data_IF_806289699861
#
_entry.id   IF_806289699861
#
_cell.length_a   1.000
_cell.length_b   1.000
_cell.length_c   1.000
_cell.angle_alpha   90.00
_cell.angle_beta   90.00
_cell.angle_gamma   90.00
#
_symmetry.space_group_name_H-M   'P 1'
#
loop_
_entity.id
_entity.type
_entity.pdbx_description
1 polymer ?
#
# COMPACT_ATOMS: atom_id res chain seq x y z
N UNK A 1 73.77 12.50 -24.24
CA UNK A 1 72.99 13.31 -23.82
C UNK A 1 71.46 12.94 -24.07
N UNK A 2 71.37 12.17 -25.48
CA UNK A 2 70.09 11.74 -25.51
C UNK A 2 69.40 11.05 -24.85
N UNK A 3 69.97 10.49 -24.08
CA UNK A 3 69.61 8.96 -23.57
C UNK A 3 69.23 9.75 -21.70
N UNK A 4 69.57 10.55 -21.29
CA UNK A 4 69.31 11.33 -19.83
C UNK A 4 68.56 12.02 -20.07
N UNK A 5 67.54 12.94 -21.70
CA UNK A 5 66.23 13.53 -21.74
C UNK A 5 65.40 12.26 -21.68
N UNK A 6 65.72 11.18 -22.36
CA UNK A 6 64.48 10.24 -22.22
C UNK A 6 64.24 9.49 -20.84
N UNK A 7 65.16 9.56 -20.08
CA UNK A 7 64.67 9.07 -19.06
C UNK A 7 64.31 9.84 -18.00
N UNK A 8 64.64 11.39 -17.78
CA UNK A 8 64.03 12.32 -17.13
C UNK A 8 62.55 12.94 -17.55
N UNK A 9 62.10 12.60 -18.72
CA UNK A 9 61.06 12.64 -19.56
C UNK A 9 60.30 11.34 -19.04
N UNK A 10 60.58 10.33 -18.77
CA UNK A 10 59.85 9.02 -18.30
C UNK A 10 59.25 9.24 -16.92
N UNK A 11 60.51 9.91 -15.99
CA UNK A 11 60.14 9.69 -14.90
C UNK A 11 59.01 10.98 -13.93
N UNK A 12 58.96 12.30 -15.08
CA UNK A 12 57.99 12.85 -15.14
C UNK A 12 56.75 12.61 -15.36
N UNK A 13 56.58 11.54 -16.43
CA UNK A 13 55.08 10.95 -16.70
C UNK A 13 54.78 10.20 -15.95
N UNK A 14 55.73 9.53 -15.08
CA UNK A 14 55.23 8.04 -14.26
C UNK A 14 55.25 9.12 -12.46
N UNK A 15 55.69 10.30 -12.66
CA UNK A 15 55.03 11.10 -11.49
C UNK A 15 53.40 12.01 -11.60
N UNK A 16 53.57 12.75 -12.98
CA UNK A 16 52.12 13.18 -13.41
C UNK A 16 51.22 11.95 -13.23
N UNK A 17 51.29 10.54 -13.61
CA UNK A 17 50.15 9.54 -13.89
C UNK A 17 49.62 9.29 -12.12
N UNK A 18 50.82 9.18 -11.15
CA UNK A 18 50.50 9.13 -10.02
C UNK A 18 50.37 10.10 -9.27
N UNK A 19 50.42 11.09 -9.73
CA UNK A 19 49.75 12.46 -8.78
C UNK A 19 48.24 12.24 -9.27
N UNK A 20 48.06 12.18 -10.86
CA UNK A 20 46.90 12.13 -11.47
C UNK A 20 45.64 10.99 -10.78
N UNK A 21 46.25 9.60 -10.46
CA UNK A 21 46.15 8.49 -9.52
C UNK A 21 45.62 8.71 -8.40
N UNK A 22 45.86 9.73 -7.34
CA UNK A 22 45.89 9.84 -6.23
C UNK A 22 45.00 11.00 -6.02
N UNK A 23 44.65 12.01 -7.05
CA UNK A 23 43.57 12.74 -7.16
C UNK A 23 42.12 11.88 -7.50
N UNK A 24 42.30 10.33 -8.10
CA UNK A 24 41.27 9.97 -8.52
C UNK A 24 40.51 8.87 -7.47
N UNK A 25 41.39 9.14 -6.30
CA UNK A 25 41.19 8.00 -5.14
C UNK A 25 40.73 8.55 -3.88
N UNK A 26 40.77 10.21 -3.93
CA UNK A 26 39.83 11.23 -3.30
C UNK A 26 38.58 10.32 -2.94
N UNK A 27 38.62 9.10 -2.06
CA UNK A 27 37.07 8.94 -1.73
C UNK A 27 36.30 10.39 -0.89
N UNK A 28 35.04 10.79 -1.87
CA UNK A 28 34.12 10.98 -1.12
C UNK A 28 33.71 10.60 -0.01
N UNK A 29 33.95 11.06 0.71
CA UNK A 29 33.09 10.48 2.44
C UNK A 29 31.61 10.10 1.67
N UNK A 30 31.71 8.84 1.13
CA UNK A 30 30.21 7.84 1.44
C UNK A 30 29.07 8.98 1.99
N UNK A 31 28.72 10.11 2.00
CA UNK A 31 27.57 10.50 2.83
C UNK A 31 26.46 9.04 2.78
N UNK A 32 26.99 8.50 3.34
CA UNK A 32 25.35 7.51 4.12
C UNK A 32 24.28 8.69 4.30
N UNK A 33 23.31 8.11 3.25
CA UNK A 33 21.82 8.90 3.03
C UNK A 33 21.80 8.77 4.35
N UNK A 34 21.46 10.22 5.12
CA UNK A 34 20.22 10.29 6.68
C UNK A 34 18.92 9.52 6.38
N UNK A 35 18.87 8.17 6.44
CA UNK A 35 17.21 7.67 5.87
C UNK A 35 16.53 8.43 7.39
N UNK A 36 15.58 9.18 7.04
CA UNK A 36 14.81 9.40 7.82
C UNK A 36 13.52 8.54 7.56
N UNK A 37 13.16 8.35 8.76
CA UNK A 37 11.72 7.29 9.03
C UNK A 37 10.81 8.13 9.39
N UNK A 38 10.09 8.46 8.22
CA UNK A 38 8.58 9.32 8.66
C UNK A 38 7.73 8.42 8.79
N UNK A 39 7.32 8.86 9.94
CA UNK A 39 5.72 8.07 10.59
C UNK A 39 4.78 8.47 9.90
N UNK A 40 4.09 7.12 9.71
CA UNK A 40 2.96 7.64 9.10
C UNK A 40 1.42 6.28 10.04
N UNK A 41 0.16 7.01 9.79
CA UNK A 41 -0.70 6.17 9.91
C UNK A 41 -1.55 5.74 8.99
N UNK A 42 -2.09 4.36 8.40
CA UNK A 42 -3.18 4.25 8.00
C UNK A 42 -4.38 3.81 8.73
N UNK A 43 -5.49 4.06 8.03
CA UNK A 43 -7.18 3.62 8.82
C UNK A 43 -7.34 2.51 7.74
N UNK A 44 -7.66 1.12 8.59
CA UNK A 44 -8.08 -0.17 8.43
C UNK A 44 -9.30 -0.41 8.67
N UNK A 45 -10.45 -1.23 7.73
CA UNK A 45 -11.50 -1.48 8.05
C UNK A 45 -11.45 -2.61 8.01
N UNK A 46 -12.34 -3.40 9.37
CA UNK A 46 -12.51 -4.86 9.74
C UNK A 46 -13.03 -5.33 8.61
N UNK A 47 -13.19 -6.02 7.57
CA UNK A 47 -13.69 -6.82 6.23
C UNK A 47 -14.31 -7.23 6.50
N UNK A 48 -16.10 -7.04 6.23
CA UNK A 48 -17.28 -8.12 6.54
C UNK A 48 -18.26 -7.70 5.56
N UNK A 49 -19.32 -8.37 6.04
CA UNK A 49 -20.50 -8.40 5.12
C UNK A 49 -21.21 -7.11 6.03
N UNK A 50 -21.09 -6.91 7.37
CA UNK A 50 -22.00 -5.76 8.23
C UNK A 50 -20.98 -4.15 8.18
N UNK A 51 -19.99 -4.48 7.34
CA UNK A 51 -19.03 -2.90 7.44
C UNK A 51 -19.16 -2.04 6.76
N UNK A 52 -19.95 -0.69 7.81
CA UNK A 52 -20.68 0.53 7.14
C UNK A 52 -19.22 0.91 6.03
N UNK A 53 -20.67 1.62 5.36
CA UNK A 53 -20.03 2.09 4.14
C UNK A 53 -18.85 3.38 4.31
N UNK A 54 -19.44 3.78 5.52
CA UNK A 54 -17.64 5.29 5.54
C UNK A 54 -16.73 4.36 5.82
N UNK A 55 -16.87 3.07 6.62
CA UNK A 55 -15.56 2.76 6.80
C UNK A 55 -14.82 1.55 5.93
N UNK A 56 -15.99 1.24 4.63
CA UNK A 56 -14.87 0.99 3.98
C UNK A 56 -14.28 2.00 2.98
N UNK A 57 -15.60 3.26 2.72
CA UNK A 57 -14.68 4.05 1.93
C UNK A 57 -13.51 4.84 2.50
N UNK A 58 -13.32 5.15 3.96
CA UNK A 58 -11.87 5.70 4.42
C UNK A 58 -10.92 4.50 4.70
N UNK A 59 -10.95 3.23 4.55
CA UNK A 59 -10.25 2.05 4.67
C UNK A 59 -9.05 1.84 3.55
N UNK A 60 -7.51 2.27 4.33
CA UNK A 60 -6.58 2.70 3.10
C UNK A 60 -5.95 4.19 3.06
N UNK A 61 -7.09 4.71 3.87
CA UNK A 61 -6.77 6.34 3.98
C UNK A 61 -5.46 6.73 5.48
N UNK A 62 -4.68 7.49 4.39
CA UNK A 62 -3.07 7.44 5.19
C UNK A 62 -2.68 9.15 5.65
N UNK A 63 -2.78 8.78 6.67
CA UNK A 63 -2.53 10.27 7.69
C UNK A 63 -0.92 10.45 7.99
N UNK A 64 -0.72 11.62 7.81
CA UNK A 64 1.08 11.73 8.64
C UNK A 64 1.25 13.35 7.95
N UNK A 65 2.67 13.58 8.24
CA UNK A 65 3.33 15.20 8.14
C UNK A 65 2.84 15.22 6.37
N UNK A 66 3.76 14.04 5.65
CA UNK A 66 3.67 13.76 3.75
C UNK A 66 2.35 13.65 3.33
N UNK A 67 1.20 13.51 4.43
CA UNK A 67 -0.19 13.18 3.65
C UNK A 67 -1.04 14.69 3.99
N UNK A 68 -2.20 14.50 3.30
CA UNK A 68 -3.00 15.63 2.96
C UNK A 68 -3.48 15.84 4.28
N UNK A 69 -3.89 14.45 5.32
CA UNK A 69 -4.64 14.18 6.69
C UNK A 69 -3.40 14.62 7.33
N UNK A 70 -3.40 15.66 8.22
CA UNK A 70 -2.50 15.14 9.73
C UNK A 70 -2.24 14.25 10.47
N UNK A 71 -3.46 14.00 11.11
CA UNK A 71 -3.61 13.27 12.12
C UNK A 71 -5.17 12.33 11.97
N UNK A 72 -4.84 10.90 12.84
CA UNK A 72 -6.02 10.07 12.06
C UNK A 72 -7.20 10.21 12.82
N UNK A 73 -8.59 9.93 12.72
CA UNK A 73 -9.64 10.09 13.41
C UNK A 73 -9.65 9.81 14.28
N UNK A 74 -10.13 10.09 15.70
CA UNK A 74 -10.72 8.99 16.79
C UNK A 74 -11.65 8.12 16.62
N UNK A 75 -11.35 6.98 17.14
CA UNK A 75 -12.14 5.98 16.63
C UNK A 75 -13.16 5.33 18.34
N UNK A 76 -14.16 4.59 17.86
CA UNK A 76 -14.87 4.42 16.65
C UNK A 76 -15.80 5.68 16.02
N UNK A 77 -15.30 6.35 15.03
CA UNK A 77 -15.92 7.24 14.36
C UNK A 77 -17.72 7.20 14.01
N UNK A 78 -17.77 6.40 13.58
CA UNK A 78 -19.19 5.57 13.47
C UNK A 78 -19.75 4.57 14.42
N UNK A 79 -20.89 4.66 14.95
CA UNK A 79 -21.79 3.35 15.69
C UNK A 79 -21.13 2.48 14.70
N UNK A 80 -20.73 1.17 15.09
CA UNK A 80 -20.33 -0.25 14.42
C UNK A 80 -19.30 -0.14 13.56
N UNK A 81 -18.45 1.17 14.25
CA UNK A 81 -17.18 1.31 13.57
C UNK A 81 -16.24 -0.06 14.19
N UNK A 82 -15.63 -0.89 13.18
CA UNK A 82 -14.20 -1.94 13.48
C UNK A 82 -13.24 -1.71 12.85
N UNK A 83 -12.82 -0.33 12.66
CA UNK A 83 -11.55 -0.05 12.17
C UNK A 83 -10.55 0.06 13.00
N UNK A 84 -9.43 -0.19 12.56
CA UNK A 84 -7.94 -0.15 13.58
C UNK A 84 -6.95 1.10 12.92
N UNK A 85 -5.91 1.65 13.59
CA UNK A 85 -4.99 2.98 12.98
C UNK A 85 -4.15 1.95 13.07
N UNK A 86 -3.11 1.49 12.01
CA UNK A 86 -2.26 0.95 11.93
C UNK A 86 -0.89 2.41 11.91
N UNK A 87 0.29 1.96 12.52
CA UNK A 87 1.57 2.62 12.38
C UNK A 87 2.10 2.13 11.02
N UNK A 88 2.76 3.03 10.22
CA UNK A 88 3.27 2.98 9.14
C UNK A 88 4.91 3.44 9.44
N UNK A 89 5.99 2.97 8.67
CA UNK A 89 7.27 3.50 8.83
C UNK A 89 7.76 3.42 6.94
N UNK A 90 7.95 5.33 6.70
CA UNK A 90 8.61 5.07 5.73
C UNK A 90 9.40 5.27 5.77
N UNK A 91 10.48 5.29 4.55
CA UNK A 91 12.00 5.85 4.19
C UNK A 91 12.15 6.68 3.71
N UNK A 92 12.66 8.08 3.69
CA UNK A 92 12.49 9.07 2.28
C UNK A 92 12.49 8.22 1.10
N UNK A 93 13.57 7.04 0.56
CA UNK A 93 13.16 6.72 -0.80
C UNK A 93 11.83 6.39 -1.04
N UNK A 94 11.06 5.37 0.14
CA UNK A 94 9.47 5.01 -0.46
C UNK A 94 8.61 6.07 -0.73
N UNK A 95 8.71 7.50 0.17
CA UNK A 95 8.22 8.38 -0.22
C UNK A 95 8.57 8.73 -1.69
N UNK A 96 9.77 9.20 -2.28
CA UNK A 96 9.55 9.68 -3.19
C UNK A 96 9.86 8.76 -4.37
N UNK A 97 9.44 7.01 -4.70
CA UNK A 97 8.91 6.26 -5.50
C UNK A 97 7.87 5.62 -5.31
N UNK A 98 6.72 6.40 -4.73
CA UNK A 98 5.54 6.46 -4.46
C UNK A 98 5.06 5.06 -4.08
N UNK A 99 6.35 3.75 -3.85
CA UNK A 99 6.02 2.34 -3.12
C UNK A 99 5.15 2.91 -1.93
N UNK A 100 4.03 2.55 -1.77
CA UNK A 100 3.20 1.82 -1.07
C UNK A 100 3.50 0.60 -0.78
N UNK A 101 3.07 0.69 0.98
CA UNK A 101 3.49 -0.58 1.45
C UNK A 101 1.91 -1.60 1.22
N UNK A 102 2.07 -1.78 -0.15
CA UNK A 102 0.40 -2.48 -0.16
C UNK A 102 0.27 -3.99 -0.39
N UNK A 103 1.82 -4.39 0.79
CA UNK A 103 1.61 -6.09 0.79
C UNK A 103 1.30 -5.83 2.60
N UNK A 104 0.65 -5.37 2.80
CA UNK A 104 0.17 -5.65 4.42
C UNK A 104 -1.07 -6.52 4.57
N UNK A 105 -1.67 -7.25 4.96
CA UNK A 105 -2.43 -8.19 5.47
C UNK A 105 -3.38 -7.48 6.09
N UNK A 106 -4.97 -7.52 5.76
CA UNK A 106 -5.96 -6.84 5.83
C UNK A 106 -6.49 -7.41 7.01
N UNK A 107 -7.47 -7.07 8.20
CA UNK A 107 -8.21 -8.04 9.22
C UNK A 107 -9.69 -7.92 8.46
N UNK A 108 -9.63 -9.28 8.42
CA UNK A 108 -11.29 -9.18 7.59
C UNK A 108 -12.02 -10.75 8.44
N UNK A 109 -13.14 -10.83 8.34
CA UNK A 109 -14.24 -12.20 9.37
C UNK A 109 -13.58 -13.33 8.88
N UNK A 110 -12.36 -13.15 8.11
CA UNK A 110 -12.07 -14.75 7.45
C UNK A 110 -10.22 -14.88 7.89
N UNK A 111 -9.97 -13.69 8.73
CA UNK A 111 -8.86 -13.51 9.04
C UNK A 111 -7.56 -12.78 8.46
N UNK A 112 -6.52 -12.81 8.46
CA UNK A 112 -5.98 -12.23 7.85
C UNK A 112 -5.53 -12.29 6.63
N UNK A 113 -6.52 -11.75 5.67
CA UNK A 113 -6.45 -11.71 4.01
C UNK A 113 -4.86 -10.87 3.20
N UNK A 114 -4.13 -11.60 2.62
CA UNK A 114 -3.58 -10.60 1.68
C UNK A 114 -3.97 -9.40 1.24
N UNK A 115 -3.69 -8.24 0.68
CA UNK A 115 -3.75 -7.16 0.28
C UNK A 115 -4.46 -7.04 -1.08
N UNK A 116 -4.00 -7.80 -1.88
CA UNK A 116 -4.90 -8.58 -3.01
C UNK A 116 -6.08 -8.82 -3.04
N UNK A 117 -5.94 -10.00 -2.22
CA UNK A 117 -7.78 -9.95 -1.82
C UNK A 117 -8.56 -9.25 -1.02
N UNK A 118 -8.05 -8.23 -0.17
CA UNK A 118 -8.67 -7.17 0.74
C UNK A 118 -8.93 -6.14 -0.29
N UNK A 119 -8.45 -6.02 -1.13
CA UNK A 119 -8.71 -5.09 -2.58
C UNK A 119 -10.12 -5.74 -3.04
N UNK A 120 -10.47 -6.67 -3.42
CA UNK A 120 -11.37 -7.79 -3.99
C UNK A 120 -12.40 -7.35 -3.20
N UNK A 121 -11.90 -8.07 -2.03
CA UNK A 121 -13.61 -8.06 -0.90
C UNK A 121 -14.09 -6.86 -1.03
N UNK A 122 -13.28 -5.68 -0.42
CA UNK A 122 -13.57 -4.28 -0.43
C UNK A 122 -14.63 -3.97 -1.58
N UNK A 123 -13.72 -3.92 -2.60
CA UNK A 123 -14.56 -3.95 -3.53
C UNK A 123 -16.07 -4.08 -4.02
N UNK A 124 -16.13 -5.65 -3.17
CA UNK A 124 -17.64 -6.10 -3.78
C UNK A 124 -17.96 -6.05 -2.94
N UNK A 125 -17.56 -5.85 -1.15
CA UNK A 125 -18.64 -5.09 -0.23
C UNK A 125 -19.27 -3.71 -0.35
N UNK A 126 -18.27 -2.83 -1.28
CA UNK A 126 -18.62 -1.47 -1.53
C UNK A 126 -19.96 -1.52 -2.68
N UNK A 127 -19.88 -2.68 -3.86
CA UNK A 127 -20.92 -3.10 -4.70
C UNK A 127 -21.86 -3.47 -4.27
N UNK A 128 -22.14 -4.61 -2.98
CA UNK A 128 -23.42 -4.68 -2.30
C UNK A 128 -24.15 -3.59 -1.48
N UNK A 129 -23.63 -2.19 -1.91
CA UNK A 129 -24.13 -1.18 -1.37
C UNK A 129 -25.69 -0.35 -1.88
N UNK A 130 -25.09 -1.23 -3.52
CA UNK A 130 -25.52 -0.53 -4.63
C UNK A 130 -26.25 -1.76 -4.97
N UNK A 131 -26.79 -2.78 -4.21
CA UNK A 131 -27.36 -3.97 -4.58
C UNK A 131 -29.05 -3.70 -4.94
N UNK A 132 -29.45 -2.69 -4.66
CA UNK A 132 -30.84 -2.40 -5.02
C UNK A 132 -30.75 -2.28 -7.34
N UNK A 133 -29.88 -1.87 -7.33
CA UNK A 133 -29.00 -2.23 -9.06
C UNK A 133 -29.11 -3.09 -9.56
N UNK A 134 -28.97 -4.35 -8.99
CA UNK A 134 -28.38 -5.53 -9.76
C UNK A 134 -30.49 -6.61 -8.80
N UNK A 135 -30.05 -7.55 -9.81
CA UNK A 135 -31.54 -8.63 -9.75
C UNK A 135 -31.45 -9.29 -8.87
N UNK A 136 -30.01 -10.15 -8.72
CA UNK A 136 -28.96 -11.11 -7.88
C UNK A 136 -27.81 -10.52 -8.04
N UNK A 137 -27.45 -11.74 -7.00
CA UNK A 137 -25.67 -11.55 -6.41
C UNK A 137 -25.18 -11.75 -8.32
N UNK A 138 -25.48 -12.72 -8.94
CA UNK A 138 -24.58 -13.30 -9.90
C UNK A 138 -24.18 -12.07 -11.21
N UNK A 139 -25.80 -11.16 -10.77
CA UNK A 139 -25.68 -9.69 -11.77
C UNK A 139 -24.85 -9.23 -11.33
N UNK A 140 -24.48 -9.05 -10.07
CA UNK A 140 -23.74 -8.42 -9.32
C UNK A 140 -22.14 -8.64 -9.62
N UNK A 141 -21.82 -9.50 -9.86
CA UNK A 141 -20.65 -10.02 -10.22
C UNK A 141 -20.10 -10.73 -11.50
N UNK A 142 -21.30 -10.29 -12.32
CA UNK A 142 -20.79 -10.59 -13.92
C UNK A 142 -19.56 -10.66 -14.78
N UNK A 143 -19.37 -9.08 -14.55
CA UNK A 143 -18.00 -8.99 -15.44
C UNK A 143 -16.93 -8.93 -13.99
N UNK A 144 -16.85 -9.76 -13.35
CA UNK A 144 -16.02 -9.83 -12.30
C UNK A 144 -15.29 -11.50 -12.59
N UNK A 145 -13.85 -11.35 -12.63
CA UNK A 145 -13.10 -12.94 -12.77
C UNK A 145 -13.22 -13.23 -11.41
N UNK A 146 -13.65 -14.43 -10.61
CA UNK A 146 -12.96 -15.12 -9.75
C UNK A 146 -12.04 -15.33 -9.60
N UNK A 147 -10.98 -15.75 -10.59
CA UNK A 147 -9.57 -16.05 -10.54
C UNK A 147 -8.63 -14.97 -10.06
N UNK A 148 -9.23 -13.74 -10.00
CA UNK A 148 -8.24 -12.54 -9.57
C UNK A 148 -7.81 -12.81 -8.06
N UNK A 149 -9.05 -13.78 -7.12
CA UNK A 149 -8.70 -13.81 -5.90
C UNK A 149 -7.95 -15.04 -5.51
N UNK A 150 -6.95 -15.42 -4.72
CA UNK A 150 -5.84 -16.33 -4.50
C UNK A 150 -6.57 -17.15 -3.88
N UNK A 151 -6.86 -18.82 -4.76
CA UNK A 151 -7.54 -20.13 -4.75
C UNK A 151 -7.86 -20.51 -3.46
N UNK A 152 -6.70 -19.97 -2.29
CA UNK A 152 -7.63 -20.61 -0.89
C UNK A 152 -8.57 -19.44 0.24
N UNK A 153 -8.90 -18.33 -0.78
CA UNK A 153 -9.79 -17.65 -0.10
C UNK A 153 -10.80 -17.28 -1.18
N UNK A 154 -11.41 -18.07 -2.41
CA UNK A 154 -11.96 -17.64 -3.54
C UNK A 154 -12.96 -18.01 -2.57
N UNK A 155 -13.63 -18.98 -2.10
CA UNK A 155 -14.54 -19.53 -1.76
C UNK A 155 -15.27 -18.67 -0.68
N UNK A 156 -14.55 -18.50 0.30
CA UNK A 156 -15.00 -17.41 2.08
C UNK A 156 -15.43 -15.89 0.95
N UNK A 157 -14.22 -15.66 0.21
CA UNK A 157 -14.56 -14.04 -0.22
C UNK A 157 -16.40 -14.33 -0.71
N UNK A 158 -16.00 -14.83 -1.87
CA UNK A 158 -17.23 -15.31 -2.67
C UNK A 158 -18.61 -15.10 -1.62
N UNK A 159 -18.94 -15.76 -1.02
CA UNK A 159 -19.48 -16.32 0.34
C UNK A 159 -19.71 -15.26 1.05
N UNK A 160 -18.82 -14.12 1.73
CA UNK A 160 -18.98 -12.99 2.39
C UNK A 160 -19.33 -11.57 1.65
N UNK A 161 -19.14 -11.81 0.35
CA UNK A 161 -19.60 -10.70 -0.70
C UNK A 161 -21.44 -11.30 -0.75
N UNK A 162 -21.49 -12.50 -0.89
CA UNK A 162 -23.16 -12.82 -1.07
C UNK A 162 -24.26 -12.55 0.12
N UNK A 163 -23.46 -13.08 1.24
CA UNK A 163 -23.95 -12.52 2.19
C UNK A 163 -23.97 -11.01 2.70
N UNK A 164 -22.95 -10.04 2.41
CA UNK A 164 -23.56 -8.72 2.33
C UNK A 164 -24.15 -8.20 1.51
N UNK A 165 -24.29 -8.50 0.00
CA UNK A 165 -25.51 -8.57 -0.76
C UNK A 165 -26.70 -8.49 -0.36
N UNK A 166 -27.10 -10.09 -0.01
CA UNK A 166 -27.99 -10.07 1.00
C UNK A 166 -28.70 -9.52 1.98
N UNK A 167 -27.96 -9.40 2.76
CA UNK A 167 -28.42 -8.24 3.84
C UNK A 167 -28.50 -6.74 3.13
N UNK A 168 -27.87 -5.93 2.43
CA UNK A 168 -28.39 -4.92 1.96
C UNK A 168 -29.85 -4.68 1.04
N UNK A 169 -30.17 -6.25 0.27
CA UNK A 169 -30.75 -5.92 -0.58
C UNK A 169 -32.69 -6.20 0.88
N UNK A 170 -32.28 -7.08 2.11
CA UNK A 170 -33.21 -7.49 3.04
C UNK A 170 -33.43 -6.08 3.39
N UNK A 171 -32.63 -5.00 3.91
CA UNK A 171 -32.38 -3.96 4.14
C UNK A 171 -33.36 -2.65 3.93
N UNK A 172 -32.94 -2.89 2.59
CA UNK A 172 -33.84 -2.10 1.54
C UNK A 172 -35.21 -2.30 1.30
N UNK A 173 -35.55 -3.44 0.87
CA UNK A 173 -36.86 -4.11 1.17
C UNK A 173 -37.72 -3.36 2.45
N UNK A 174 -37.37 -3.68 3.77
CA UNK A 174 -37.83 -3.12 4.59
C UNK A 174 -37.96 -1.85 4.91
N UNK A 175 -37.10 -1.34 4.36
CA UNK A 175 -37.13 0.37 4.11
C UNK A 175 -37.89 1.11 3.73
N UNK A 176 -38.36 -0.02 2.37
CA UNK A 176 -39.59 0.58 1.36
C UNK A 176 -41.16 0.07 1.88
N UNK A 177 -40.98 -0.34 2.72
CA UNK A 177 -42.43 -1.07 3.37
C UNK A 177 -43.09 -0.26 4.71
#
# INVERSE_FOLDING_TARGET
MLKLFIALFGLILVYWIYKKKKQLFVRHPRVEPVITTLEAYELQAFLDATTPLVCLEADGQKFGQQFKEKSPPELPHINGCRCQIVQLYYTSSDVFQGENQENLSKPSSLGNINAGDARILKQLLLQSYQSELYKDFDAMISDFDPNQISEGNRDEIMALSKKAFQLRQDLAEQESS
#
